data_IF_542682125474
#
_entry.id   IF_542682125474
#
_cell.length_a   1.000
_cell.length_b   1.000
_cell.length_c   1.000
_cell.angle_alpha   90.00
_cell.angle_beta   90.00
_cell.angle_gamma   90.00
#
_symmetry.space_group_name_H-M   'P 1'
#
loop_
_entity.id
_entity.type
_entity.pdbx_description
1 polymer ?
#
# COMPACT_ATOMS: atom_id res chain seq x y z
N UNK A 1 5.31 -5.01 -21.91
CA UNK A 1 4.53 -5.58 -21.12
C UNK A 1 2.75 -4.56 -20.65
N UNK A 2 2.02 -5.23 -20.71
CA UNK A 2 0.57 -4.28 -20.39
C UNK A 2 0.29 -4.30 -19.12
N UNK A 3 0.26 -3.57 -18.22
CA UNK A 3 0.35 -3.40 -16.84
C UNK A 3 -0.21 -4.51 -16.04
N UNK A 4 0.30 -5.33 -15.21
CA UNK A 4 -0.51 -6.25 -14.75
C UNK A 4 -1.78 -5.81 -13.92
N UNK A 5 -2.96 -6.74 -13.93
CA UNK A 5 -4.01 -6.62 -13.01
C UNK A 5 -3.90 -6.39 -11.35
N UNK A 6 -2.74 -7.26 -11.34
CA UNK A 6 -2.61 -7.51 -9.65
C UNK A 6 -1.89 -5.98 -9.59
N UNK A 7 -0.77 -5.19 -10.54
CA UNK A 7 0.02 -3.89 -10.22
C UNK A 7 -0.88 -3.12 -9.94
N UNK A 8 -2.17 -2.72 -10.99
CA UNK A 8 -3.01 -1.65 -10.59
C UNK A 8 -3.42 -1.93 -9.26
N UNK A 9 -4.53 -3.20 -9.18
CA UNK A 9 -4.98 -3.38 -8.05
C UNK A 9 -4.24 -3.14 -6.71
N UNK A 10 -2.99 -3.39 -6.88
CA UNK A 10 -2.15 -3.10 -5.29
C UNK A 10 -1.86 -1.68 -5.16
N UNK A 11 -1.88 -0.84 -6.93
CA UNK A 11 -1.50 0.74 -6.73
C UNK A 11 -3.01 1.12 -5.65
N UNK A 12 -4.09 0.54 -6.20
CA UNK A 12 -5.36 1.47 -5.96
C UNK A 12 -5.82 0.63 -4.59
N UNK A 13 -5.45 -0.06 -3.74
CA UNK A 13 -5.03 -0.71 -2.72
C UNK A 13 -4.69 -0.01 -1.58
N UNK A 14 -2.94 0.30 -2.13
CA UNK A 14 -2.29 1.61 -1.28
C UNK A 14 -2.65 2.97 -1.35
N UNK A 15 -3.20 3.44 -2.36
CA UNK A 15 -4.14 4.23 -2.15
C UNK A 15 -5.07 4.60 -1.48
N UNK A 16 -5.83 3.87 -1.04
CA UNK A 16 -6.80 3.32 0.08
C UNK A 16 -6.58 3.35 1.53
N UNK A 17 -5.56 2.28 1.73
CA UNK A 17 -4.64 2.72 2.70
C UNK A 17 -4.27 3.92 3.58
N UNK A 18 -3.84 4.34 2.57
CA UNK A 18 -3.20 5.84 2.80
C UNK A 18 -4.12 6.82 3.32
N UNK A 19 -5.10 6.95 2.31
CA UNK A 19 -6.59 7.66 2.95
C UNK A 19 -7.13 7.17 4.11
N UNK A 20 -7.49 6.02 4.57
CA UNK A 20 -7.79 5.42 5.78
C UNK A 20 -6.72 5.78 6.81
N UNK A 21 -5.78 5.33 6.48
CA UNK A 21 -4.64 5.49 8.30
C UNK A 21 -4.72 7.27 8.19
N UNK A 22 -4.81 8.40 7.39
CA UNK A 22 -4.81 9.66 7.08
C UNK A 22 -6.23 9.55 8.01
N UNK A 23 -7.49 9.00 7.97
CA UNK A 23 -8.54 9.58 8.87
C UNK A 23 -8.52 8.87 9.77
N UNK A 24 -8.29 7.48 10.25
CA UNK A 24 -7.69 7.16 11.32
C UNK A 24 -7.06 7.99 12.41
N UNK A 25 -6.05 8.22 12.22
CA UNK A 25 -5.07 9.03 12.59
C UNK A 25 -5.58 10.61 13.63
N UNK A 26 -6.15 11.00 12.12
CA UNK A 26 -7.09 12.31 12.68
C UNK A 26 -8.12 12.51 13.99
N UNK A 27 -8.57 11.21 13.45
CA UNK A 27 -10.44 10.93 14.10
C UNK A 27 -9.95 10.43 15.63
N UNK A 28 -8.85 9.57 15.90
CA UNK A 28 -8.73 9.12 16.90
C UNK A 28 -7.30 9.20 17.37
N UNK A 29 -6.34 9.69 16.92
CA UNK A 29 -5.03 10.12 17.58
C UNK A 29 -4.57 8.34 17.50
N UNK A 30 -4.76 7.75 16.92
CA UNK A 30 -3.98 6.15 16.84
C UNK A 30 -2.62 6.56 15.89
N UNK A 31 -1.48 6.15 16.45
CA UNK A 31 -0.53 6.06 15.47
C UNK A 31 0.28 4.93 15.44
N UNK A 32 -0.47 3.76 16.15
CA UNK A 32 1.06 2.82 16.49
C UNK A 32 0.51 1.48 15.40
N UNK A 33 -0.79 1.26 15.97
CA UNK A 33 -1.39 0.53 14.77
C UNK A 33 -1.44 1.06 12.69
N UNK A 34 -2.16 2.32 13.39
CA UNK A 34 -2.38 3.08 11.94
C UNK A 34 -0.84 3.33 11.20
N UNK A 35 0.17 3.38 11.53
CA UNK A 35 1.50 3.57 11.38
C UNK A 35 2.17 1.59 10.72
N UNK A 36 1.72 1.00 11.23
CA UNK A 36 2.02 -0.31 11.29
C UNK A 36 1.34 -0.86 9.58
N UNK A 37 -0.05 -0.67 9.84
CA UNK A 37 -1.19 -0.82 8.81
C UNK A 37 0.01 -0.21 7.72
N UNK A 38 -0.09 1.34 7.85
CA UNK A 38 0.38 2.27 6.44
C UNK A 38 1.83 1.50 5.98
N UNK A 39 2.68 1.03 6.22
CA UNK A 39 4.17 0.44 6.35
C UNK A 39 3.90 -1.26 5.90
N UNK A 40 2.81 -1.77 6.28
CA UNK A 40 2.44 -3.01 5.79
C UNK A 40 1.52 -3.13 4.38
N UNK A 41 0.57 -2.29 4.26
CA UNK A 41 -0.19 -2.24 3.13
C UNK A 41 0.26 -1.11 2.06
N UNK A 42 1.30 -0.45 2.03
CA UNK A 42 2.66 -0.07 1.18
C UNK A 42 3.27 -0.57 0.42
N UNK A 43 3.60 -1.57 1.23
CA UNK A 43 4.27 -2.80 1.23
C UNK A 43 4.22 -3.86 -0.38
N UNK A 44 2.92 -4.22 -0.34
CA UNK A 44 2.48 -4.57 -1.38
C UNK A 44 2.91 -4.17 -2.18
N UNK A 45 2.10 -3.45 -2.32
CA UNK A 45 2.83 -2.68 -3.75
C UNK A 45 4.82 -2.52 -4.15
N UNK A 46 4.85 -2.55 -3.14
CA UNK A 46 6.50 -2.46 -3.45
C UNK A 46 7.14 -4.12 -3.68
N UNK A 47 6.59 -4.55 -3.10
CA UNK A 47 6.79 -5.86 -3.46
C UNK A 47 6.45 -6.58 -4.72
N UNK A 48 5.60 -6.43 -5.14
CA UNK A 48 4.94 -6.09 -6.61
C UNK A 48 5.94 -5.40 -7.85
N UNK A 49 6.17 -4.70 -7.45
CA UNK A 49 7.42 -3.99 -8.03
C UNK A 49 8.57 -4.66 -8.00
N UNK A 50 9.32 -5.32 -7.11
CA UNK A 50 10.60 -5.95 -6.77
C UNK A 50 10.00 -6.80 -7.49
N UNK A 51 9.48 -7.42 -7.28
CA UNK A 51 9.22 -9.18 -8.02
C UNK A 51 9.41 -9.03 -9.60
N UNK A 52 8.70 -7.98 -10.14
CA UNK A 52 8.59 -7.98 -11.75
C UNK A 52 9.95 -6.94 -12.03
N UNK A 53 10.75 -6.34 -11.28
CA UNK A 53 11.88 -5.71 -11.68
C UNK A 53 13.00 -7.28 -11.04
N UNK A 54 12.58 -8.19 -10.87
CA UNK A 54 13.69 -9.26 -10.24
C UNK A 54 13.88 -10.19 -11.62
N UNK A 55 12.86 -10.04 -12.67
CA UNK A 55 12.68 -10.82 -13.94
C UNK A 55 13.37 -10.35 -15.16
N UNK A 56 14.75 -9.96 -14.48
CA UNK A 56 15.44 -9.40 -15.77
C UNK A 56 16.41 -10.16 -16.00
#
# INVERSE_FOLDING_TARGET
MPDSILRCKSKDFAKQIVFLCRDVKSKYKESVLTNQLLRSGTSIGANIHEAQSEEC
#
